data_IF_123657041588
#
_entry.id   IF_123657041588
#
_cell.length_a   1.000
_cell.length_b   1.000
_cell.length_c   1.000
_cell.angle_alpha   90.00
_cell.angle_beta   90.00
_cell.angle_gamma   90.00
#
_symmetry.space_group_name_H-M   'P 1'
#
loop_
_entity.id
_entity.type
_entity.pdbx_description
1 polymer ?
#
# COMPACT_ATOMS: atom_id res chain seq x y z
N UNK A 1 20.47 -2.05 9.49
CA UNK A 1 20.90 -2.04 8.14
C UNK A 1 20.17 -3.45 7.58
N UNK A 2 20.64 -4.56 7.93
CA UNK A 2 20.64 -5.68 7.40
C UNK A 2 19.38 -6.48 7.36
N UNK A 3 18.85 -6.12 8.28
CA UNK A 3 17.13 -6.32 7.74
C UNK A 3 16.99 -5.66 6.67
N UNK A 4 16.52 -4.39 6.76
CA UNK A 4 15.60 -3.79 5.26
C UNK A 4 16.69 -4.69 4.16
N UNK A 5 17.71 -4.85 3.91
CA UNK A 5 18.52 -5.49 3.21
C UNK A 5 17.87 -6.88 2.47
N UNK A 6 17.83 -7.90 3.49
CA UNK A 6 17.04 -9.07 3.34
C UNK A 6 15.53 -8.88 2.68
N UNK A 7 14.69 -7.71 3.37
CA UNK A 7 12.98 -7.57 2.62
C UNK A 7 13.93 -7.17 1.60
N UNK A 8 14.74 -6.20 1.02
CA UNK A 8 14.94 -6.17 -0.62
C UNK A 8 14.84 -7.49 -1.42
N UNK A 9 15.81 -8.54 -0.25
CA UNK A 9 16.42 -9.50 -1.36
C UNK A 9 15.18 -10.63 -1.42
N UNK A 10 14.30 -10.46 -0.38
CA UNK A 10 12.98 -11.78 -0.90
C UNK A 10 12.18 -10.70 -1.81
N UNK A 11 11.91 -9.47 -1.74
CA UNK A 11 11.33 -8.53 -2.83
C UNK A 11 11.64 -9.19 -4.73
N UNK A 12 13.17 -8.94 -4.65
CA UNK A 12 13.74 -9.01 -5.61
C UNK A 12 13.86 -10.79 -6.25
N UNK A 13 13.68 -11.04 -5.26
CA UNK A 13 13.69 -12.72 -5.95
C UNK A 13 12.38 -12.56 -6.66
N UNK A 14 11.60 -12.34 -6.30
CA UNK A 14 9.92 -12.48 -6.93
C UNK A 14 10.32 -11.16 -8.32
N UNK A 15 11.13 -11.14 -8.45
CA UNK A 15 11.15 -9.74 -9.51
C UNK A 15 9.77 -8.70 -8.79
N UNK A 16 9.52 -7.90 -8.03
CA UNK A 16 8.42 -7.14 -7.46
C UNK A 16 9.54 -6.08 -7.43
N UNK A 17 10.87 -5.88 -7.13
CA UNK A 17 11.54 -4.47 -6.61
C UNK A 17 12.90 -4.81 -7.87
N UNK A 18 13.40 -3.52 -7.83
CA UNK A 18 15.21 -3.54 -8.50
C UNK A 18 15.52 -4.05 -6.86
N UNK A 19 17.05 -4.33 -7.48
CA UNK A 19 18.03 -5.14 -6.56
C UNK A 19 18.10 -3.71 -5.76
N UNK A 20 18.62 -3.98 -4.39
CA UNK A 20 19.02 -2.96 -3.83
C UNK A 20 20.87 -2.56 -4.21
N UNK A 21 21.45 -3.31 -4.79
CA UNK A 21 23.05 -2.88 -5.27
C UNK A 21 23.13 -2.42 -6.85
N UNK A 22 22.50 -3.02 -7.57
CA UNK A 22 22.37 -3.47 -8.79
C UNK A 22 21.31 -3.32 -9.86
N UNK A 23 21.91 -2.51 -10.88
CA UNK A 23 21.07 -2.51 -12.05
C UNK A 23 19.97 -3.31 -12.91
N UNK A 24 19.08 -3.31 -13.42
CA UNK A 24 17.90 -4.00 -13.88
C UNK A 24 18.74 -4.96 -15.18
N UNK A 25 19.03 -6.87 -14.72
CA UNK A 25 19.55 -7.08 -15.79
C UNK A 25 18.21 -7.61 -16.49
N UNK A 26 19.42 -8.05 -17.84
CA UNK A 26 18.39 -9.02 -18.71
C UNK A 26 17.31 -9.73 -18.69
N UNK A 27 17.80 -10.76 -17.65
CA UNK A 27 17.21 -11.70 -16.95
C UNK A 27 15.90 -11.48 -16.47
N UNK A 28 15.85 -10.77 -15.34
CA UNK A 28 14.92 -9.84 -14.75
C UNK A 28 13.96 -9.34 -16.10
N UNK A 29 14.47 -8.64 -17.36
CA UNK A 29 13.43 -8.46 -18.03
C UNK A 29 12.77 -9.26 -19.35
N UNK A 30 13.25 -10.51 -18.99
CA UNK A 30 12.57 -11.53 -19.87
C UNK A 30 11.84 -12.41 -18.51
N UNK A 31 11.99 -12.85 -17.03
CA UNK A 31 11.66 -12.68 -16.07
C UNK A 31 9.87 -12.53 -16.01
N UNK A 32 10.28 -11.11 -16.13
CA UNK A 32 8.56 -9.81 -16.18
C UNK A 32 7.91 -10.14 -17.10
N UNK A 33 8.44 -10.20 -18.10
CA UNK A 33 7.68 -10.59 -18.97
C UNK A 33 6.78 -11.76 -18.91
N UNK A 34 7.48 -12.83 -18.82
CA UNK A 34 7.03 -14.10 -18.55
C UNK A 34 6.25 -14.35 -17.72
N UNK A 35 6.49 -13.46 -16.30
CA UNK A 35 5.38 -13.10 -15.41
C UNK A 35 3.72 -12.27 -16.13
N UNK A 36 4.34 -11.42 -16.79
CA UNK A 36 3.52 -10.80 -16.95
C UNK A 36 2.31 -11.30 -18.02
N UNK A 37 2.93 -11.97 -18.80
CA UNK A 37 2.11 -12.82 -19.71
C UNK A 37 1.43 -13.96 -19.52
N UNK A 38 1.90 -14.87 -18.14
CA UNK A 38 1.25 -15.56 -17.44
C UNK A 38 0.42 -15.29 -16.96
N UNK A 39 0.31 -14.25 -15.60
CA UNK A 39 -0.82 -13.74 -15.48
C UNK A 39 -2.17 -13.36 -16.30
N UNK A 40 -1.52 -12.84 -17.08
CA UNK A 40 -2.91 -11.84 -18.40
C UNK A 40 -2.96 -13.62 -19.02
N UNK A 41 -2.84 -14.67 -19.42
CA UNK A 41 -3.35 -16.09 -20.03
C UNK A 41 -4.16 -16.54 -19.06
N UNK A 42 -3.41 -16.67 -17.19
CA UNK A 42 -4.54 -17.30 -16.74
C UNK A 42 -5.84 -16.64 -16.13
N UNK A 43 -5.82 -15.01 -16.25
CA UNK A 43 -6.91 -14.20 -15.75
C UNK A 43 -7.49 -14.54 -16.56
N UNK A 44 -7.22 -14.55 -17.99
CA UNK A 44 -8.08 -14.48 -19.43
C UNK A 44 -9.13 -16.16 -18.94
N UNK A 45 -8.49 -17.29 -18.60
CA UNK A 45 -9.29 -18.45 -18.64
C UNK A 45 -9.86 -18.06 -17.64
N UNK A 46 -9.00 -17.48 -16.03
CA UNK A 46 -10.41 -17.62 -15.12
C UNK A 46 -11.62 -16.78 -15.67
N UNK A 47 -11.52 -15.91 -16.26
CA UNK A 47 -12.35 -14.69 -16.39
C UNK A 47 -13.37 -16.05 -17.31
N UNK A 48 -12.68 -16.45 -18.08
CA UNK A 48 -14.34 -17.25 -19.18
C UNK A 48 -14.61 -18.60 -18.56
N UNK A 49 -13.87 -19.33 -17.67
CA UNK A 49 -14.56 -19.98 -16.86
C UNK A 49 -15.50 -19.64 -15.96
N UNK A 50 -15.54 -18.82 -15.14
CA UNK A 50 -16.56 -17.63 -14.08
C UNK A 50 -17.74 -17.24 -15.29
N UNK A 51 -17.21 -16.79 -16.17
CA UNK A 51 -19.11 -15.93 -17.38
C UNK A 51 -19.50 -17.36 -17.11
N UNK A 52 -19.17 -18.37 -17.97
CA UNK A 52 -19.61 -19.40 -18.28
C UNK A 52 -20.35 -20.85 -17.27
N UNK A 53 -19.60 -19.91 -16.19
CA UNK A 53 -20.79 -20.62 -14.86
C UNK A 53 -22.18 -20.02 -15.14
N UNK A 54 -23.01 -21.13 -14.64
CA UNK A 54 -24.71 -20.87 -14.67
C UNK A 54 -24.87 -20.10 -13.11
N UNK A 55 -24.50 -20.44 -12.07
CA UNK A 55 -24.55 -20.11 -10.90
C UNK A 55 -24.22 -18.93 -10.46
N UNK A 56 -23.58 -17.83 -11.26
CA UNK A 56 -23.17 -16.55 -11.03
C UNK A 56 -24.61 -15.55 -11.31
N UNK A 57 -25.12 -15.15 -10.93
CA UNK A 57 -25.78 -14.06 -11.48
C UNK A 57 -25.22 -12.53 -11.87
N UNK A 58 -25.92 -12.23 -12.71
CA UNK A 58 -25.19 -10.97 -13.57
C UNK A 58 -24.16 -10.03 -12.91
N UNK A 59 -24.95 -9.32 -11.36
CA UNK A 59 -24.23 -8.29 -10.65
C UNK A 59 -22.77 -8.79 -9.81
N UNK A 60 -23.09 -10.83 -9.48
CA UNK A 60 -21.89 -11.24 -9.49
C UNK A 60 -20.48 -11.24 -10.51
N UNK A 61 -20.91 -11.39 -11.58
CA UNK A 61 -20.26 -11.48 -12.99
C UNK A 61 -19.39 -10.50 -12.99
N UNK A 62 -20.08 -9.30 -12.78
CA UNK A 62 -19.77 -7.97 -12.81
C UNK A 62 -18.50 -7.76 -11.71
N UNK A 63 -18.81 -7.89 -10.65
CA UNK A 63 -18.35 -7.58 -9.26
C UNK A 63 -16.75 -8.59 -9.42
N UNK A 64 -17.02 -9.77 -9.67
CA UNK A 64 -16.01 -10.90 -10.23
C UNK A 64 -14.95 -10.29 -11.58
N UNK A 65 -15.20 -10.17 -12.36
CA UNK A 65 -14.36 -9.06 -13.55
C UNK A 65 -13.83 -8.21 -13.35
N UNK A 66 -14.25 -7.11 -12.43
CA UNK A 66 -13.92 -5.88 -12.44
C UNK A 66 -12.92 -6.14 -11.22
N UNK A 67 -12.73 -7.36 -10.73
CA UNK A 67 -12.16 -7.19 -8.87
C UNK A 67 -11.10 -8.34 -9.80
N UNK A 68 -10.84 -9.11 -10.73
CA UNK A 68 -9.94 -9.77 -11.58
C UNK A 68 -9.61 -8.75 -12.50
N UNK A 69 -10.41 -7.91 -13.40
CA UNK A 69 -9.21 -6.42 -13.92
C UNK A 69 -8.71 -6.00 -13.47
N UNK A 70 -8.99 -5.93 -12.23
CA UNK A 70 -8.27 -4.59 -11.23
C UNK A 70 -7.21 -5.79 -10.57
N UNK A 71 -6.83 -6.38 -10.14
CA UNK A 71 -5.69 -7.45 -9.87
C UNK A 71 -5.05 -7.65 -10.49
N UNK A 72 -5.03 -8.12 -12.25
CA UNK A 72 -4.27 -8.00 -13.27
C UNK A 72 -3.92 -7.17 -13.33
N UNK A 73 -4.75 -5.74 -13.26
CA UNK A 73 -3.86 -4.24 -13.72
C UNK A 73 -2.35 -3.95 -12.72
N UNK A 74 -3.06 -4.64 -11.19
CA UNK A 74 -1.73 -4.77 -10.29
C UNK A 74 -1.00 -5.35 -10.69
N UNK A 75 -1.07 -6.03 -10.74
CA UNK A 75 -0.33 -7.42 -10.69
C UNK A 75 0.95 -7.38 -12.13
N UNK A 76 0.11 -6.61 -12.89
CA UNK A 76 0.82 -6.56 -14.22
C UNK A 76 1.52 -5.13 -14.06
N UNK A 77 1.49 -4.34 -13.69
CA UNK A 77 1.24 -2.78 -13.73
C UNK A 77 2.88 -2.82 -13.03
N UNK A 78 3.28 -3.27 -11.71
CA UNK A 78 3.99 -3.58 -10.44
C UNK A 78 5.05 -3.87 -11.11
N UNK A 79 5.45 -4.94 -11.85
CA UNK A 79 6.67 -5.66 -12.12
C UNK A 79 7.30 -4.49 -13.70
N UNK A 80 6.19 -4.22 -14.20
CA UNK A 80 6.33 -3.36 -15.77
C UNK A 80 7.11 -2.21 -14.90
N UNK A 81 6.61 -1.23 -14.09
CA UNK A 81 6.83 -0.07 -13.50
C UNK A 81 8.40 -0.17 -12.91
N UNK A 82 8.34 -1.27 -12.16
CA UNK A 82 10.02 -1.69 -11.88
C UNK A 82 10.91 -1.56 -12.71
N UNK A 83 11.01 -2.23 -14.14
CA UNK A 83 11.70 -2.89 -15.28
C UNK A 83 11.66 -1.99 -16.00
N UNK A 84 10.68 -1.51 -16.44
CA UNK A 84 10.36 -0.63 -17.82
C UNK A 84 9.66 0.77 -17.68
N UNK A 85 9.20 1.36 -16.88
CA UNK A 85 8.72 2.46 -16.52
C UNK A 85 9.02 3.60 -15.92
N UNK A 86 9.30 2.98 -14.35
CA UNK A 86 9.37 3.99 -13.86
C UNK A 86 10.79 3.44 -13.41
N UNK A 87 11.92 2.71 -13.97
CA UNK A 87 13.10 2.66 -13.36
C UNK A 87 13.85 4.04 -12.69
N UNK A 88 14.31 4.92 -13.13
CA UNK A 88 15.09 6.02 -12.33
C UNK A 88 14.48 6.44 -11.04
N UNK A 89 12.81 6.57 -11.22
CA UNK A 89 12.22 6.91 -10.04
C UNK A 89 12.32 6.18 -9.37
N UNK A 90 12.28 4.38 -9.50
CA UNK A 90 12.75 3.16 -8.25
C UNK A 90 14.05 3.73 -7.84
N UNK A 91 15.28 3.89 -8.68
CA UNK A 91 16.65 3.79 -8.41
C UNK A 91 16.73 4.76 -7.13
N UNK A 92 16.10 6.35 -7.57
CA UNK A 92 15.86 7.65 -7.12
C UNK A 92 15.17 7.38 -5.46
N UNK A 93 14.35 6.44 -5.27
CA UNK A 93 13.81 5.73 -3.97
C UNK A 93 14.36 5.46 -3.43
N UNK A 94 15.09 4.31 -4.04
CA UNK A 94 16.07 3.23 -2.96
C UNK A 94 17.25 3.95 -2.68
N UNK A 95 17.86 5.33 -3.29
CA UNK A 95 18.99 5.77 -2.83
C UNK A 95 18.43 6.99 -1.75
N UNK A 96 17.29 7.26 -1.98
CA UNK A 96 16.95 8.42 -0.89
C UNK A 96 16.72 7.77 0.36
N UNK A 97 15.99 6.45 -0.06
CA UNK A 97 15.75 5.57 1.44
C UNK A 97 17.25 5.06 1.88
N UNK A 98 18.23 4.33 1.42
CA UNK A 98 19.42 4.37 1.86
C UNK A 98 20.14 5.73 2.67
N UNK A 99 19.85 6.54 2.17
CA UNK A 99 20.33 8.01 2.24
C UNK A 99 19.38 8.39 4.08
N UNK A 100 18.15 8.27 3.84
CA UNK A 100 17.43 8.18 5.23
C UNK A 100 18.11 7.30 6.25
N UNK A 101 18.00 6.27 6.05
CA UNK A 101 18.44 5.41 6.58
C UNK A 101 19.87 4.92 7.49
N UNK A 102 20.74 5.73 6.76
CA UNK A 102 22.45 6.09 7.16
C UNK A 102 22.40 7.19 8.31
N UNK A 103 21.56 8.00 8.32
CA UNK A 103 21.04 9.54 8.83
C UNK A 103 20.58 9.50 10.06
N UNK A 104 19.70 8.35 9.74
CA UNK A 104 18.57 8.07 11.09
C UNK A 104 18.85 7.94 12.50
N UNK A 105 19.27 8.51 13.30
CA UNK A 105 19.56 7.94 14.40
C UNK A 105 18.44 6.81 15.38
N UNK A 106 17.22 6.77 14.61
CA UNK A 106 15.99 5.88 15.21
C UNK A 106 16.02 4.80 14.42
N UNK A 107 17.59 4.34 13.98
CA UNK A 107 17.86 2.25 13.36
C UNK A 107 17.33 1.55 14.06
N UNK A 108 17.00 1.54 15.31
CA UNK A 108 16.27 0.22 15.99
C UNK A 108 14.98 0.24 16.19
N UNK A 109 13.92 1.51 15.54
CA UNK A 109 12.98 1.32 15.44
C UNK A 109 12.64 1.08 14.10
N UNK A 110 13.47 1.43 13.29
CA UNK A 110 12.97 1.03 11.45
C UNK A 110 13.12 -0.80 11.44
N UNK A 111 14.68 -1.22 12.01
CA UNK A 111 14.76 -2.26 12.09
C UNK A 111 13.52 -3.04 12.55
N UNK A 112 13.49 -2.70 13.90
CA UNK A 112 11.36 -3.47 14.57
C UNK A 112 10.57 -3.52 13.71
N UNK A 113 10.25 -2.44 13.09
CA UNK A 113 9.11 -2.38 12.40
C UNK A 113 9.25 -3.35 11.00
N UNK A 114 10.55 -3.15 10.21
CA UNK A 114 10.91 -4.24 8.92
C UNK A 114 11.04 -5.90 9.34
N UNK A 115 11.35 -6.01 10.48
CA UNK A 115 11.16 -7.47 11.66
C UNK A 115 9.48 -7.63 11.21
N UNK A 116 8.67 -6.68 11.73
CA UNK A 116 7.46 -7.20 11.65
C UNK A 116 6.79 -7.22 10.65
N UNK A 117 6.62 -6.36 9.70
CA UNK A 117 6.56 -6.60 8.24
C UNK A 117 7.07 -7.35 7.62
N UNK A 118 8.28 -7.95 7.74
CA UNK A 118 8.92 -9.36 7.29
C UNK A 118 7.49 -10.75 7.96
N UNK A 119 7.56 -10.56 9.21
CA UNK A 119 6.81 -11.33 9.93
C UNK A 119 5.17 -11.44 9.39
N UNK A 120 5.03 -10.47 9.08
CA UNK A 120 3.45 -10.16 8.32
C UNK A 120 3.64 -10.69 7.18
N UNK A 121 4.30 -10.62 6.36
CA UNK A 121 4.33 -11.45 4.54
C UNK A 121 4.61 -12.88 5.28
N UNK A 122 5.34 -12.95 6.04
CA UNK A 122 4.97 -14.90 6.15
C UNK A 122 3.60 -15.41 7.00
N UNK A 123 3.22 -14.40 7.95
CA UNK A 123 1.56 -14.83 8.14
C UNK A 123 0.65 -14.70 6.87
N UNK A 124 0.80 -13.62 6.00
CA UNK A 124 0.08 -13.20 4.61
C UNK A 124 -0.39 -14.90 4.10
N UNK A 125 1.16 -14.77 3.87
CA UNK A 125 1.24 -16.47 2.61
C UNK A 125 1.26 -17.91 3.22
N UNK A 126 0.82 -17.54 4.57
CA UNK A 126 0.40 -18.79 5.34
C UNK A 126 -1.08 -18.66 5.34
N UNK A 127 -2.01 -17.65 5.00
CA UNK A 127 -3.30 -17.35 5.26
C UNK A 127 -3.91 -17.52 3.72
N UNK A 128 -3.04 -17.25 2.66
CA UNK A 128 -3.37 -17.15 1.25
C UNK A 128 -3.47 -19.15 1.07
N UNK A 129 -2.22 -19.70 1.81
CA UNK A 129 -2.12 -21.38 1.95
C UNK A 129 -3.05 -22.00 2.17
N UNK A 130 -3.62 -21.60 3.71
CA UNK A 130 -4.78 -22.02 4.33
C UNK A 130 -6.19 -22.11 3.50
N UNK A 131 -6.09 -21.10 2.77
CA UNK A 131 -7.47 -20.80 1.98
C UNK A 131 -7.21 -21.33 0.85
N UNK A 132 -6.81 -21.47 -0.08
CA UNK A 132 -6.16 -22.72 -1.02
C UNK A 132 -6.32 -23.85 -0.96
N UNK A 133 -5.80 -24.21 0.35
CA UNK A 133 -5.74 -26.01 0.91
C UNK A 133 -7.53 -26.01 1.29
N UNK A 134 -8.03 -25.24 1.79
CA UNK A 134 -9.43 -24.99 2.02
C UNK A 134 -10.17 -25.47 0.64
N UNK A 135 -10.49 -24.35 0.38
CA UNK A 135 -11.04 -24.75 -1.34
C UNK A 135 -10.59 -25.64 -2.04
N UNK A 136 -9.41 -25.95 -2.43
CA UNK A 136 -8.92 -27.58 -2.67
C UNK A 136 -9.75 -28.78 -2.11
N UNK A 137 -9.99 -28.49 -0.92
CA UNK A 137 -10.48 -29.78 -0.33
C UNK A 137 -12.28 -30.05 -0.94
N UNK A 138 -12.39 -28.55 -0.64
CA UNK A 138 -14.28 -28.25 -1.39
C UNK A 138 -14.32 -28.65 -2.78
N UNK A 139 -13.42 -28.47 -4.12
CA UNK A 139 -13.94 -28.25 -5.10
C UNK A 139 -12.91 -29.39 -6.25
N UNK A 140 -11.50 -30.03 -4.99
CA UNK A 140 -10.65 -31.12 -5.49
C UNK A 140 -9.65 -30.05 -5.99
N UNK A 141 -8.78 -30.80 -7.00
CA UNK A 141 -7.67 -30.81 -8.00
C UNK A 141 -8.52 -29.31 -9.06
N UNK A 142 -9.90 -29.05 -9.11
CA UNK A 142 -10.29 -28.35 -10.23
C UNK A 142 -10.03 -26.86 -9.55
N UNK A 143 -9.65 -26.84 -8.76
CA UNK A 143 -9.69 -25.15 -7.29
C UNK A 143 -8.19 -25.20 -7.62
N UNK A 144 -7.24 -25.83 -7.89
CA UNK A 144 -5.93 -25.69 -8.14
C UNK A 144 -5.38 -25.36 -9.44
N UNK A 145 -6.35 -25.82 -10.88
CA UNK A 145 -5.91 -25.64 -11.78
C UNK A 145 -6.51 -24.32 -12.19
N UNK A 146 -7.91 -23.62 -11.63
CA UNK A 146 -8.07 -22.32 -12.12
C UNK A 146 -8.02 -20.97 -11.20
N UNK A 147 -7.69 -21.23 -9.55
CA UNK A 147 -7.65 -20.20 -8.56
C UNK A 147 -5.74 -20.35 -8.09
N UNK A 148 -5.17 -21.13 -8.39
CA UNK A 148 -3.47 -21.24 -8.34
C UNK A 148 -2.98 -19.73 -8.23
N UNK A 149 -3.40 -19.18 -9.89
CA UNK A 149 -2.61 -18.18 -10.08
C UNK A 149 -3.30 -16.59 -9.14
N UNK A 150 -4.79 -17.05 -8.86
CA UNK A 150 -5.32 -16.26 -8.02
C UNK A 150 -4.86 -15.85 -6.52
N UNK A 151 -4.58 -17.37 -5.84
CA UNK A 151 -4.08 -16.98 -4.71
C UNK A 151 -2.46 -16.55 -4.83
N UNK A 152 -1.73 -16.34 -5.93
CA UNK A 152 -0.16 -16.02 -6.14
C UNK A 152 -0.67 -14.55 -6.35
N UNK A 153 -1.39 -14.04 -7.05
CA UNK A 153 -1.96 -12.66 -7.39
C UNK A 153 -2.32 -12.25 -6.36
N UNK A 154 -2.92 -12.45 -5.25
CA UNK A 154 -3.37 -11.94 -4.10
C UNK A 154 -2.08 -12.10 -2.43
N UNK A 155 -1.42 -12.85 -3.09
CA UNK A 155 -0.15 -12.14 -2.41
C UNK A 155 0.89 -11.49 -2.59
N UNK A 156 0.69 -11.21 -3.67
CA UNK A 156 1.41 -10.38 -4.60
C UNK A 156 1.08 -9.00 -4.24
N UNK A 157 -0.13 -8.96 -4.26
CA UNK A 157 -1.03 -7.62 -4.19
C UNK A 157 -0.64 -7.16 -2.62
N UNK A 158 -0.81 -8.10 -1.61
CA UNK A 158 -0.25 -7.90 -0.17
C UNK A 158 1.11 -7.25 -0.35
N UNK A 159 1.97 -8.29 -0.73
CA UNK A 159 3.44 -7.90 -0.59
C UNK A 159 3.69 -6.81 -0.82
N UNK A 160 3.15 -6.05 -2.18
CA UNK A 160 3.25 -4.63 -2.35
C UNK A 160 2.66 -3.38 -1.30
N UNK A 161 1.85 -3.99 -1.28
CA UNK A 161 0.95 -3.23 0.50
C UNK A 161 1.60 -3.23 1.02
N UNK A 162 2.47 -4.27 1.79
CA UNK A 162 3.90 -4.08 3.02
C UNK A 162 4.33 -3.13 3.02
N UNK A 163 5.14 -3.72 1.59
CA UNK A 163 6.29 -2.46 1.47
C UNK A 163 6.01 -1.27 1.09
N UNK A 164 5.01 -0.70 0.25
CA UNK A 164 4.60 0.91 0.56
C UNK A 164 4.38 1.50 1.89
N UNK A 165 3.60 0.40 2.42
CA UNK A 165 3.47 0.68 4.14
C UNK A 165 5.22 0.70 4.87
N UNK A 166 6.22 0.10 4.61
CA UNK A 166 7.60 0.24 5.13
C UNK A 166 7.98 1.41 4.94
N UNK A 167 7.78 1.62 3.38
CA UNK A 167 8.46 2.98 3.10
C UNK A 167 7.84 4.31 3.52
N UNK A 168 6.39 4.30 4.13
CA UNK A 168 5.32 5.16 4.52
C UNK A 168 6.08 5.29 6.05
N UNK A 169 6.14 4.09 6.69
CA UNK A 169 6.90 4.46 8.08
C UNK A 169 8.21 4.89 8.52
N UNK A 170 9.07 4.88 7.28
CA UNK A 170 10.22 5.63 7.69
C UNK A 170 10.20 6.89 6.98
N UNK A 171 9.45 7.22 5.99
CA UNK A 171 9.18 8.68 5.73
C UNK A 171 8.60 9.19 7.01
N UNK A 172 6.79 8.82 7.60
CA UNK A 172 6.79 9.35 9.14
C UNK A 172 7.47 9.31 10.15
N UNK A 173 8.45 8.63 10.62
CA UNK A 173 9.83 8.54 11.30
C UNK A 173 10.42 9.72 10.93
N UNK A 174 10.48 10.03 10.09
CA UNK A 174 11.79 11.23 9.55
C UNK A 174 11.09 12.33 10.09
N UNK A 175 9.83 12.85 9.05
CA UNK A 175 8.39 14.05 9.76
C UNK A 175 9.04 13.95 11.48
N UNK A 176 8.14 12.75 12.19
CA UNK A 176 8.73 12.57 13.40
C UNK A 176 9.71 13.72 14.10
N UNK A 177 11.29 13.10 13.88
CA UNK A 177 12.09 13.36 14.09
C UNK A 177 12.99 15.05 13.82
N UNK A 178 12.16 15.22 12.71
CA UNK A 178 12.15 16.76 12.23
C UNK A 178 11.74 17.92 13.14
N UNK A 179 10.22 16.97 13.21
CA UNK A 179 9.76 17.76 14.25
C UNK A 179 10.54 18.12 15.93
N UNK A 180 10.57 16.94 16.34
CA UNK A 180 11.73 16.92 17.60
C UNK A 180 12.84 17.61 17.46
N UNK A 181 13.38 17.68 16.55
CA UNK A 181 14.57 18.69 15.84
C UNK A 181 13.66 20.12 16.47
N UNK A 182 13.09 20.60 15.96
CA UNK A 182 12.43 21.78 15.96
C UNK A 182 11.55 22.28 16.92
N UNK A 183 11.04 21.32 17.95
CA UNK A 183 10.61 21.62 19.27
C UNK A 183 11.97 21.74 20.16
N UNK A 184 12.49 20.74 20.51
CA UNK A 184 14.05 20.91 21.45
C UNK A 184 14.71 21.68 20.99
N UNK A 185 15.03 22.38 19.83
CA UNK A 185 16.07 23.35 19.89
C UNK A 185 15.22 25.11 19.42
N UNK A 186 14.70 25.10 20.58
CA UNK A 186 13.58 26.89 20.11
C UNK A 186 14.34 27.19 20.74
N UNK A 187 14.98 27.18 22.31
CA UNK A 187 15.70 27.72 22.99
C UNK A 187 17.13 28.23 22.62
N UNK A 188 17.74 27.76 21.75
CA UNK A 188 19.05 27.73 21.08
C UNK A 188 19.15 27.22 19.50
N UNK A 189 18.04 28.15 19.22
CA UNK A 189 17.70 27.92 17.27
C UNK A 189 19.02 29.14 16.99
N UNK A 190 19.63 28.63 16.20
CA UNK A 190 21.17 29.01 15.48
C UNK A 190 20.03 29.15 14.09
N UNK A 191 20.73 30.02 13.10
CA UNK A 191 20.91 29.64 11.98
C UNK A 191 21.07 28.79 11.07
N UNK A 192 22.02 28.03 11.49
CA UNK A 192 22.87 26.59 10.91
C UNK A 192 21.66 25.33 11.18
N UNK A 193 20.74 25.71 12.40
CA UNK A 193 20.02 24.49 12.60
C UNK A 193 18.76 25.08 11.92
N UNK A 194 18.14 25.75 11.97
CA UNK A 194 17.23 26.25 10.83
C UNK A 194 17.67 25.83 9.92
N UNK A 195 18.62 26.06 8.63
CA UNK A 195 18.79 25.63 7.43
C UNK A 195 18.99 24.47 7.53
N UNK A 196 19.37 23.60 8.16
CA UNK A 196 19.39 21.99 8.02
C UNK A 196 18.04 21.44 8.12
N UNK A 197 17.29 22.46 8.76
CA UNK A 197 15.61 21.57 9.24
C UNK A 197 15.31 21.59 7.60
N UNK A 198 15.37 22.96 7.31
CA UNK A 198 14.60 23.52 5.79
C UNK A 198 15.55 22.36 4.50
N UNK A 199 16.42 22.33 4.38
CA UNK A 199 16.99 21.35 3.50
C UNK A 199 16.34 19.65 3.65
N UNK A 200 16.22 19.62 5.06
CA UNK A 200 15.88 18.16 5.31
C UNK A 200 14.55 17.97 5.16
N UNK A 201 13.40 19.10 5.39
CA UNK A 201 12.05 18.90 5.30
C UNK A 201 12.22 19.05 3.27
N UNK A 202 12.76 19.76 2.84
CA UNK A 202 12.93 19.54 1.18
C UNK A 202 12.83 18.63 0.36
N UNK A 203 14.65 17.61 0.93
CA UNK A 203 14.29 16.18 0.40
C UNK A 203 13.65 15.58 0.85
N UNK A 204 12.64 16.10 2.16
CA UNK A 204 11.65 15.02 2.58
C UNK A 204 10.39 15.24 1.79
N UNK A 205 10.23 16.45 1.17
CA UNK A 205 8.86 16.47 0.03
C UNK A 205 9.44 15.87 -1.39
N UNK A 206 11.04 15.99 -1.72
CA UNK A 206 11.30 15.24 -3.03
C UNK A 206 10.98 13.94 -2.48
N UNK A 207 11.31 13.05 -1.68
CA UNK A 207 11.19 12.11 -1.23
C UNK A 207 9.57 11.79 -1.74
N UNK A 208 8.84 12.27 -0.99
CA UNK A 208 7.00 12.19 -0.85
C UNK A 208 6.94 11.81 -2.34
N UNK A 209 7.33 13.07 -3.44
CA UNK A 209 7.29 13.32 -4.61
C UNK A 209 7.64 11.99 -5.73
N UNK A 210 8.63 11.30 -5.70
CA UNK A 210 8.81 10.62 -5.93
C UNK A 210 8.28 9.14 -5.60
N UNK A 211 7.84 9.28 -4.45
CA UNK A 211 7.04 7.97 -3.97
C UNK A 211 5.24 8.33 -4.67
N UNK A 212 5.16 8.88 -4.75
CA UNK A 212 3.60 9.17 -5.53
C UNK A 212 4.00 8.68 -6.81
N UNK A 213 5.30 9.29 -7.93
CA UNK A 213 5.80 9.16 -9.18
C UNK A 213 5.21 7.50 -9.36
N UNK A 214 6.22 6.89 -8.48
CA UNK A 214 6.31 5.01 -8.37
C UNK A 214 5.00 4.69 -7.81
N UNK A 215 4.46 5.03 -7.03
CA UNK A 215 3.40 4.25 -6.47
C UNK A 215 1.73 4.68 -6.50
N UNK A 216 1.56 6.24 -6.89
CA UNK A 216 0.31 6.69 -7.04
C UNK A 216 -0.73 5.61 -8.01
N UNK A 217 -0.43 4.87 -9.04
CA UNK A 217 -1.15 4.09 -9.28
C UNK A 217 -1.53 2.62 -8.49
N UNK A 218 -0.48 2.07 -8.23
CA UNK A 218 -0.25 0.52 -6.89
C UNK A 218 -1.37 1.07 -5.93
N UNK A 219 -0.94 2.43 -5.45
CA UNK A 219 -2.01 2.50 -4.31
C UNK A 219 -3.17 2.14 -4.60
N UNK A 220 -3.85 3.42 -6.01
CA UNK A 220 -5.12 3.50 -6.37
C UNK A 220 -5.71 2.12 -6.84
N UNK A 221 -4.95 1.69 -6.94
CA UNK A 221 -5.14 0.23 -7.48
C UNK A 221 -5.33 -0.76 -6.03
N UNK A 222 -5.15 -0.84 -5.20
CA UNK A 222 -4.58 -1.40 -4.10
C UNK A 222 -6.17 -1.03 -3.24
N UNK A 223 -6.33 0.43 -3.25
CA UNK A 223 -7.42 0.42 -2.46
C UNK A 223 -8.70 0.25 -3.66
N UNK A 224 -8.49 0.94 -5.02
CA UNK A 224 -10.12 -0.11 -5.92
C UNK A 224 -10.44 -1.50 -5.70
N UNK A 225 -9.45 -2.32 -5.10
CA UNK A 225 -9.61 -3.75 -5.25
C UNK A 225 -9.70 -4.50 -3.58
N UNK A 226 -9.29 -3.55 -2.58
CA UNK A 226 -9.90 -3.43 -1.28
C UNK A 226 -11.34 -3.25 -1.28
N UNK A 227 -12.37 -1.80 -1.84
CA UNK A 227 -13.28 -2.18 -1.86
C UNK A 227 -13.89 -3.15 -2.98
N UNK A 228 -13.55 -3.32 -4.32
CA UNK A 228 -14.03 -4.76 -4.60
C UNK A 228 -14.20 -6.18 -4.37
N UNK A 229 -13.48 -6.62 -3.27
CA UNK A 229 -13.07 -7.68 -2.47
C UNK A 229 -14.02 -7.63 -1.05
N UNK A 230 -13.91 -6.78 -0.81
CA UNK A 230 -15.38 -6.18 0.30
C UNK A 230 -16.49 -6.44 -0.86
N UNK A 231 -16.99 -5.84 -1.42
CA UNK A 231 -18.11 -6.07 -2.20
C UNK A 231 -18.09 -7.41 -2.18
N UNK A 232 -17.61 -8.03 -3.11
CA UNK A 232 -17.18 -9.62 -3.45
C UNK A 232 -18.05 -10.56 -2.45
N UNK A 233 -17.01 -10.68 -1.58
CA UNK A 233 -16.91 -11.30 0.03
C UNK A 233 -18.27 -10.95 0.37
N UNK A 234 -18.74 -9.97 0.67
CA UNK A 234 -19.92 -9.78 1.49
C UNK A 234 -21.10 -9.87 0.70
N UNK A 235 -21.08 -10.06 -0.70
CA UNK A 235 -22.23 -10.72 -1.32
C UNK A 235 -22.30 -12.26 -0.79
N UNK A 236 -20.48 -12.91 -1.13
CA UNK A 236 -20.39 -14.30 -1.28
C UNK A 236 -21.26 -14.61 0.44
N UNK A 237 -20.87 -13.85 1.50
CA UNK A 237 -21.38 -14.52 2.91
C UNK A 237 -22.93 -14.41 3.15
N UNK A 238 -23.68 -12.60 2.55
CA UNK A 238 -24.80 -12.66 2.74
C UNK A 238 -25.80 -14.02 1.71
N UNK A 239 -25.26 -14.28 0.62
CA UNK A 239 -25.73 -15.52 0.07
C UNK A 239 -25.40 -16.84 0.26
N UNK A 240 -24.04 -17.47 1.02
CA UNK A 240 -24.62 -18.40 2.24
C UNK A 240 -25.02 -18.39 3.72
N UNK A 241 -25.39 -17.71 4.25
CA UNK A 241 -25.57 -17.21 5.54
C UNK A 241 -27.45 -17.25 5.78
N UNK A 242 -28.06 -17.35 4.80
CA UNK A 242 -29.02 -17.82 4.52
C UNK A 242 -29.29 -19.34 3.89
N UNK A 243 -28.29 -20.30 3.63
CA UNK A 243 -28.13 -21.56 2.95
C UNK A 243 -28.26 -22.52 4.01
N UNK A 244 -27.13 -21.78 5.50
CA UNK A 244 -26.92 -22.87 6.47
C UNK A 244 -26.56 -24.13 6.58
N UNK A 245 -25.17 -24.22 5.79
CA UNK A 245 -25.08 -25.81 5.56
C UNK A 245 -23.35 -25.99 6.53
N UNK A 246 -22.97 -26.96 7.20
CA UNK A 246 -22.32 -27.12 8.24
C UNK A 246 -20.81 -26.24 7.66
N UNK A 247 -20.83 -27.18 6.01
CA UNK A 247 -19.38 -26.74 5.20
C UNK A 247 -19.16 -25.26 5.31
N UNK A 248 -20.25 -24.78 5.15
CA UNK A 248 -20.03 -23.07 4.63
C UNK A 248 -19.42 -22.15 5.37
N UNK A 249 -19.49 -22.67 6.60
CA UNK A 249 -19.28 -21.75 8.22
C UNK A 249 -17.89 -21.57 7.76
N UNK A 250 -16.81 -22.51 7.79
CA UNK A 250 -15.69 -22.35 7.62
C UNK A 250 -14.43 -22.03 6.51
N UNK A 251 -15.74 -21.73 5.11
CA UNK A 251 -15.42 -21.21 4.41
C UNK A 251 -15.33 -19.44 4.18
N UNK A 252 -16.22 -19.45 5.30
CA UNK A 252 -17.15 -18.02 5.26
C UNK A 252 -16.28 -17.08 6.50
N UNK A 253 -15.57 -17.95 7.30
CA UNK A 253 -14.99 -17.02 8.49
C UNK A 253 -13.63 -17.37 7.59
N UNK A 254 -12.78 -18.37 6.89
CA UNK A 254 -11.85 -17.98 6.13
C UNK A 254 -11.30 -17.06 4.98
N UNK A 255 -12.57 -16.53 4.78
CA UNK A 255 -12.69 -15.38 3.71
C UNK A 255 -13.02 -13.93 3.92
N UNK A 256 -13.91 -13.72 5.36
CA UNK A 256 -14.14 -12.59 5.99
C UNK A 256 -12.60 -12.64 7.18
N UNK A 257 -11.88 -13.49 7.27
CA UNK A 257 -10.96 -13.24 7.62
C UNK A 257 -9.47 -12.44 7.13
N UNK A 258 -9.53 -13.01 5.89
CA UNK A 258 -8.86 -12.66 4.56
C UNK A 258 -9.58 -11.36 4.70
N UNK A 259 -10.40 -11.06 4.05
CA UNK A 259 -10.97 -9.75 4.28
C UNK A 259 -10.44 -8.27 5.21
N UNK A 260 -10.32 -8.94 6.26
CA UNK A 260 -10.21 -8.42 7.54
C UNK A 260 -9.45 -7.61 7.43
N UNK A 261 -8.05 -8.71 7.17
CA UNK A 261 -6.73 -8.46 6.54
C UNK A 261 -6.27 -7.50 5.65
N UNK A 262 -7.15 -7.59 4.30
CA UNK A 262 -6.90 -7.40 3.06
C UNK A 262 -7.01 -5.50 3.46
N UNK A 263 -8.92 -5.22 4.20
CA UNK A 263 -8.79 -3.87 4.64
C UNK A 263 -8.20 -3.21 5.65
N UNK A 264 -7.44 -3.99 6.84
CA UNK A 264 -6.45 -3.14 7.72
C UNK A 264 -5.12 -2.65 6.96
N UNK A 265 -4.64 -4.10 5.71
CA UNK A 265 -3.70 -3.86 5.12
C UNK A 265 -3.71 -1.75 4.49
N UNK A 266 -4.91 -2.16 3.59
CA UNK A 266 -4.82 -0.76 2.93
C UNK A 266 -5.19 0.60 4.04
N UNK A 267 -6.25 0.15 5.23
CA UNK A 267 -6.33 1.43 6.20
C UNK A 267 -5.10 1.67 6.45
N UNK A 268 -4.00 1.09 7.06
CA UNK A 268 -2.38 1.55 7.38
C UNK A 268 -1.96 2.22 6.61
N UNK A 269 -1.73 1.94 4.96
CA UNK A 269 -1.33 2.43 4.35
C UNK A 269 -1.87 4.09 4.54
N UNK A 270 -3.09 4.30 4.11
CA UNK A 270 -4.38 5.57 4.28
C UNK A 270 -3.41 6.33 5.68
N UNK A 271 -3.80 5.81 6.83
CA UNK A 271 -3.10 6.65 8.07
C UNK A 271 -1.98 6.28 8.46
N UNK A 272 -0.66 5.88 7.37
CA UNK A 272 0.44 6.63 7.42
C UNK A 272 0.81 7.75 6.82
N UNK A 273 0.07 7.68 5.10
CA UNK A 273 0.02 8.62 4.51
C UNK A 273 -0.20 10.31 5.60
N UNK A 274 -1.86 9.77 6.02
CA UNK A 274 -2.51 11.02 7.04
C UNK A 274 -1.72 10.96 8.28
N UNK A 275 -0.67 10.10 8.59
CA UNK A 275 0.24 10.61 9.78
C UNK A 275 1.55 11.36 9.29
N UNK A 276 2.41 11.29 7.94
CA UNK A 276 2.91 12.23 7.83
C UNK A 276 2.49 13.73 7.08
N UNK A 277 1.27 13.81 6.75
CA UNK A 277 0.37 14.88 6.35
C UNK A 277 0.36 15.81 8.00
N UNK A 278 0.09 15.01 8.98
CA UNK A 278 -0.18 15.49 10.52
C UNK A 278 1.12 16.02 10.99
N UNK A 279 1.88 15.26 10.88
CA UNK A 279 3.48 15.61 11.42
C UNK A 279 3.68 17.12 10.66
N UNK A 280 3.94 17.05 8.97
CA UNK A 280 4.07 18.06 8.34
C UNK A 280 3.55 19.32 8.76
N UNK A 281 2.11 19.42 9.06
CA UNK A 281 1.34 20.50 9.42
C UNK A 281 1.81 20.93 11.05
N UNK A 282 2.43 19.85 11.65
CA UNK A 282 3.05 20.45 12.97
C UNK A 282 4.20 21.08 13.06
N UNK A 283 5.48 20.41 11.96
CA UNK A 283 6.66 21.53 12.11
C UNK A 283 5.54 23.19 11.24
N UNK A 284 5.00 23.34 10.24
CA UNK A 284 4.69 24.38 9.93
C UNK A 284 3.78 25.36 11.17
N UNK A 285 2.88 24.46 11.95
CA UNK A 285 2.82 25.36 12.51
C UNK A 285 3.34 25.42 13.77
N UNK A 286 4.51 25.34 14.02
CA UNK A 286 5.75 25.44 14.96
C UNK A 286 6.37 26.37 14.67
N UNK A 287 6.57 26.46 13.01
CA UNK A 287 7.51 27.47 12.37
C UNK A 287 6.14 28.98 13.11
N UNK A 288 5.16 28.99 12.72
CA UNK A 288 4.50 30.28 13.08
C UNK A 288 4.90 30.45 14.32
N UNK A 289 4.70 29.79 15.13
CA UNK A 289 5.26 29.80 16.75
C UNK A 289 6.52 30.18 17.39
N UNK A 290 7.55 29.67 16.35
CA UNK A 290 8.66 30.18 16.70
C UNK A 290 9.30 31.73 16.63
N UNK A 291 8.26 32.61 15.84
CA UNK A 291 8.62 33.85 15.61
C UNK A 291 8.32 34.69 16.92
N UNK A 292 7.23 34.12 17.73
CA UNK A 292 6.96 34.70 18.97
C UNK A 292 8.22 34.19 20.09
N UNK A 293 8.78 32.74 20.04
CA UNK A 293 9.16 32.39 21.16
C UNK A 293 10.82 32.26 20.94
N UNK A 294 11.03 33.14 19.61
CA UNK A 294 12.76 33.24 19.43
C UNK A 294 13.10 34.40 19.17
N UNK A 295 13.71 35.26 19.70
CA UNK A 295 14.21 36.36 19.87
C UNK A 295 15.84 36.95 19.15
N UNK A 296 16.48 35.63 18.85
CA UNK A 296 17.66 35.36 18.87
C UNK A 296 18.08 35.56 16.80
N UNK A 297 16.95 35.57 16.21
CA UNK A 297 16.99 35.46 14.97
C UNK A 297 15.91 36.70 14.05
N UNK A 298 16.34 37.45 13.26
CA UNK A 298 15.67 38.04 12.59
C UNK A 298 14.22 37.51 12.28
N UNK A 299 12.80 38.70 12.43
CA UNK A 299 11.73 38.26 11.89
C UNK A 299 11.81 37.75 10.58
N UNK A 300 12.13 37.94 9.84
CA UNK A 300 12.19 37.74 7.70
C UNK A 300 12.75 36.72 7.78
N UNK A 301 13.67 36.26 8.63
CA UNK A 301 14.64 34.64 8.47
C UNK A 301 13.30 33.73 8.65
N UNK A 302 12.31 33.80 9.79
CA UNK A 302 11.21 33.00 10.42
C UNK A 302 10.32 33.01 9.41
N UNK A 303 10.08 33.93 8.55
CA UNK A 303 9.06 34.20 7.55
C UNK A 303 9.24 33.54 6.13
N UNK A 304 10.84 33.33 6.25
CA UNK A 304 11.09 32.56 4.77
C UNK A 304 11.25 31.77 5.24
N UNK A 305 11.09 30.59 6.25
CA UNK A 305 11.99 29.50 6.78
C UNK A 305 9.87 28.69 6.75
N UNK A 306 8.96 29.63 7.10
CA UNK A 306 7.51 29.06 7.03
C UNK A 306 7.26 29.22 5.81
N UNK A 307 7.43 30.30 5.25
CA UNK A 307 7.25 30.18 3.57
C UNK A 307 7.87 29.06 3.00
N UNK A 308 8.67 28.32 3.14
CA UNK A 308 9.25 27.88 2.28
C UNK A 308 8.97 26.37 3.09
N UNK A 309 8.20 25.86 3.98
CA UNK A 309 7.87 24.98 4.67
C UNK A 309 6.72 24.73 3.88
N UNK A 310 5.66 25.61 3.70
CA UNK A 310 4.09 26.14 3.37
C UNK A 310 4.43 25.83 1.62
N UNK A 311 5.51 26.00 0.64
CA UNK A 311 5.82 25.86 -0.52
C UNK A 311 5.93 24.39 -0.72
N UNK A 312 6.32 23.82 0.15
CA UNK A 312 7.03 22.18 -0.15
C UNK A 312 6.09 21.63 0.98
N UNK A 313 5.27 21.91 1.39
CA UNK A 313 4.09 20.61 1.84
C UNK A 313 3.89 19.27 1.21
N UNK A 314 3.94 18.48 1.67
CA UNK A 314 3.92 17.04 0.78
C UNK A 314 2.33 16.91 0.68
N UNK A 315 2.07 16.24 -0.23
CA UNK A 315 0.91 16.10 -0.69
C UNK A 315 0.97 13.87 -1.41
N UNK A 316 -0.47 13.31 -0.71
CA UNK A 316 -0.02 11.97 -1.63
C UNK A 316 -1.52 11.55 -2.12
N UNK A 317 -1.15 11.49 -3.73
CA UNK A 317 -1.91 11.17 -4.49
C UNK A 317 -2.46 9.73 -4.85
N UNK A 318 -3.43 9.38 -5.03
CA UNK A 318 -3.91 7.85 -6.00
C UNK A 318 -3.94 8.87 -7.45
N UNK A 319 -2.60 8.11 -7.95
CA UNK A 319 -2.97 8.72 -9.65
C UNK A 319 -4.01 9.55 -10.18
N UNK A 320 -3.63 10.97 -9.00
CA UNK A 320 -4.71 11.99 -9.68
C UNK A 320 -5.71 12.20 -9.76
N UNK A 321 -6.60 10.94 -9.43
CA UNK A 321 -7.98 10.63 -8.91
C UNK A 321 -8.39 11.63 -7.61
N UNK A 322 -7.51 11.36 -6.34
CA UNK A 322 -7.85 11.36 -5.30
C UNK A 322 -6.85 11.96 -4.32
N UNK A 323 -6.74 12.54 -3.49
CA UNK A 323 -5.75 12.78 -2.40
C UNK A 323 -6.04 11.67 -1.16
N UNK A 324 -5.06 11.21 -0.70
CA UNK A 324 -5.12 10.15 0.31
C UNK A 324 -5.46 10.84 1.45
N UNK A 325 -6.12 10.89 2.29
CA UNK A 325 -6.58 11.16 3.61
C UNK A 325 -7.20 10.19 4.56
N UNK A 326 -7.22 10.20 5.87
CA UNK A 326 -8.09 9.72 6.77
C UNK A 326 -9.57 9.75 6.01
N UNK A 327 -10.43 10.65 5.65
CA UNK A 327 -11.84 10.70 5.16
C UNK A 327 -11.69 9.74 3.80
N UNK A 328 -10.73 9.11 3.34
CA UNK A 328 -10.87 7.95 2.37
C UNK A 328 -10.88 6.52 2.91
N UNK A 329 -10.89 6.55 4.19
CA UNK A 329 -11.61 5.11 5.00
C UNK A 329 -12.65 5.57 5.36
N UNK A 330 -13.41 6.65 5.87
CA UNK A 330 -14.86 6.55 5.78
C UNK A 330 -15.55 6.26 4.66
N UNK A 331 -15.11 7.03 3.58
CA UNK A 331 -15.43 6.86 2.16
C UNK A 331 -15.51 5.10 1.46
N UNK A 332 -14.53 4.95 1.94
CA UNK A 332 -14.48 3.31 1.72
C UNK A 332 -15.95 2.71 2.38
N UNK A 333 -15.65 2.89 3.69
CA UNK A 333 -17.00 2.29 4.93
C UNK A 333 -18.30 2.33 4.45
N UNK A 334 -18.47 3.62 3.85
CA UNK A 334 -19.42 4.23 3.30
C UNK A 334 -20.11 3.82 1.96
N UNK A 335 -19.53 3.68 1.38
CA UNK A 335 -19.55 2.60 -0.20
C UNK A 335 -19.94 1.44 -0.31
N UNK A 336 -19.06 0.61 0.86
CA UNK A 336 -19.23 -0.49 1.21
C UNK A 336 -20.87 -0.97 1.65
N UNK A 337 -21.13 0.17 2.89
CA UNK A 337 -22.56 -0.19 3.54
C UNK A 337 -23.22 -0.01 2.84
N UNK A 338 -23.33 0.91 1.66
CA UNK A 338 -24.34 1.37 1.00
C UNK A 338 -24.77 0.00 0.20
N UNK A 339 -23.49 -0.47 -0.72
CA UNK A 339 -23.83 -1.24 -1.39
C UNK A 339 -24.05 -2.91 -0.67
N UNK A 340 -23.83 -3.22 0.76
CA UNK A 340 -24.31 -3.64 1.55
C UNK A 340 -25.70 -3.91 1.98
N UNK A 341 -26.46 -2.80 2.32
CA UNK A 341 -27.85 -2.37 1.97
C UNK A 341 -28.61 -2.56 0.92
N UNK A 342 -28.13 -2.20 -0.11
CA UNK A 342 -28.62 -2.69 -1.46
C UNK A 342 -28.51 -4.46 -1.87
N UNK A 343 -27.58 -4.88 -1.32
CA UNK A 343 -27.45 -6.67 -2.03
C UNK A 343 -28.43 -7.28 -0.78
N UNK A 344 -28.72 -6.80 0.51
CA UNK A 344 -30.06 -7.75 1.44
C UNK A 344 -31.23 -7.14 0.98
N UNK A 345 -31.16 -5.59 0.57
CA UNK A 345 -32.47 -5.24 0.26
C UNK A 345 -33.24 -6.35 -1.31
N UNK A 346 -32.56 -5.87 -2.34
CA UNK A 346 -32.40 -7.11 -3.39
C UNK A 346 -32.84 -8.94 -3.19
N UNK A 347 -31.87 -9.37 -2.20
CA UNK A 347 -32.31 -10.54 -2.09
C UNK A 347 -33.39 -11.19 -0.57
N UNK A 348 -34.02 -9.73 0.01
CA UNK A 348 -35.03 -10.08 0.40
C UNK A 348 -36.46 -9.62 -0.25
N UNK A 349 -36.11 -8.91 -1.77
CA UNK A 349 -37.03 -8.76 -2.50
C UNK A 349 -37.73 -10.38 -3.83
N UNK A 350 -36.84 -11.06 -3.26
CA UNK A 350 -36.80 -12.66 -4.15
C UNK A 350 -37.61 -13.18 -3.49
#
# INVERSE_FOLDING_TARGET
MNTLKIFFVIENLLSLMPSYHHPVTRFQKIATCLVVTLNFVITMVSIKVTVDDPQYNFHKKVLFFLSDTNLLIVTCYTPLSVVFWNRDNWQKLIDNLKFIVSISNDCSKISRYVQIAIARLFLELVMVLLVCAYWTKVYGLHFVKYYSIHCFQYWLVYSYSIFVDVILYILSLQYKCLNNTLSTSISTLCDNTLNKIEQNYCFLKEFVDIFNEVFQWITALIICYTVLYMLHTLDFVVANLLQLEYYMEMIVLVDVLLVVITVIGTLVVILWCDSILTEAGKLVRESYGLQRKCRLLPEARFERFTKILQQNFPSFSAAGFFEIKKSTCLGIINTVTTFFIVAVQFRTSE
#
